data_IF_877306694137
#
_entry.id   IF_877306694137
#
_cell.length_a   1.000
_cell.length_b   1.000
_cell.length_c   1.000
_cell.angle_alpha   90.00
_cell.angle_beta   90.00
_cell.angle_gamma   90.00
#
_symmetry.space_group_name_H-M   'P 1'
#
loop_
_entity.id
_entity.type
_entity.pdbx_description
1 polymer ?
#
# COMPACT_ATOMS: atom_id res chain seq x y z
N UNK A 1 -6.56 -1.65 -7.96
CA UNK A 1 -6.41 -2.95 -9.00
C UNK A 1 -4.86 -3.09 -10.11
N UNK A 2 -4.62 -3.97 -10.05
CA UNK A 2 -3.54 -3.57 -11.09
C UNK A 2 -3.96 -3.57 -12.41
N UNK A 3 -2.60 -2.18 -12.93
CA UNK A 3 -3.04 -1.85 -14.40
C UNK A 3 -3.81 -3.35 -15.85
N UNK A 4 -3.04 -4.49 -15.29
CA UNK A 4 -2.66 -5.24 -16.22
C UNK A 4 -4.51 -5.87 -16.50
N UNK A 5 -5.25 -6.10 -14.93
CA UNK A 5 -6.56 -6.72 -14.68
C UNK A 5 -7.38 -5.71 -15.18
N UNK A 6 -7.32 -3.95 -14.71
CA UNK A 6 -8.31 -3.18 -15.22
C UNK A 6 -8.43 -3.58 -17.02
N UNK A 7 -6.94 -3.61 -17.54
CA UNK A 7 -6.98 -3.52 -19.11
C UNK A 7 -7.92 -4.93 -19.34
N UNK A 8 -7.73 -5.80 -18.82
CA UNK A 8 -7.94 -7.25 -19.10
C UNK A 8 -10.13 -6.94 -18.69
N UNK A 9 -10.17 -7.00 -17.88
CA UNK A 9 -11.67 -6.40 -17.49
C UNK A 9 -12.17 -5.38 -18.47
N UNK A 10 -11.74 -4.53 -18.67
CA UNK A 10 -11.88 -3.52 -19.96
C UNK A 10 -12.45 -4.16 -21.00
N UNK A 11 -11.57 -4.70 -21.80
CA UNK A 11 -11.85 -5.92 -22.83
C UNK A 11 -12.25 -6.31 -22.94
N UNK A 12 -13.06 -7.29 -21.88
CA UNK A 12 -13.83 -8.42 -21.47
C UNK A 12 -15.09 -8.44 -21.37
N UNK A 13 -15.43 -6.99 -20.68
CA UNK A 13 -16.70 -6.38 -20.45
C UNK A 13 -17.13 -5.31 -21.43
N UNK A 14 -16.10 -5.01 -22.58
CA UNK A 14 -16.41 -3.91 -23.54
C UNK A 14 -17.69 -4.08 -23.82
N UNK A 15 -17.66 -4.46 -24.53
CA UNK A 15 -19.77 -4.92 -25.41
C UNK A 15 -21.09 -4.97 -24.33
N UNK A 16 -20.22 -4.93 -23.27
CA UNK A 16 -21.52 -5.51 -21.94
C UNK A 16 -21.84 -4.19 -21.19
N UNK A 17 -20.76 -3.49 -21.14
CA UNK A 17 -20.91 -1.47 -20.35
C UNK A 17 -20.75 -0.87 -21.30
N UNK A 18 -20.49 -0.95 -22.57
CA UNK A 18 -20.76 -0.07 -23.88
C UNK A 18 -21.66 -0.53 -24.89
N UNK A 19 -23.39 -0.94 -24.74
CA UNK A 19 -23.66 -1.53 -25.70
C UNK A 19 -23.65 -0.38 -26.73
N UNK A 20 -23.86 0.62 -26.94
CA UNK A 20 -24.14 1.50 -28.30
C UNK A 20 -22.47 1.44 -28.91
N UNK A 21 -21.74 1.37 -28.33
CA UNK A 21 -20.11 1.36 -29.07
C UNK A 21 -19.89 -0.39 -29.69
N UNK A 22 -19.26 -0.26 -30.49
CA UNK A 22 -18.50 -1.72 -31.24
C UNK A 22 -16.99 -1.77 -31.37
N UNK A 23 -16.69 -2.47 -30.36
CA UNK A 23 -15.51 -2.82 -30.63
C UNK A 23 -14.88 -3.56 -31.97
N UNK A 24 -13.47 -2.82 -32.78
CA UNK A 24 -13.67 -3.03 -34.44
C UNK A 24 -12.33 -4.23 -34.16
N UNK A 25 -11.04 -3.37 -33.39
CA UNK A 25 -9.88 -3.91 -32.67
C UNK A 25 -9.20 -3.49 -31.90
N UNK A 26 -7.87 -4.54 -31.99
CA UNK A 26 -7.35 -3.53 -31.04
C UNK A 26 -5.57 -3.72 -31.06
N UNK A 27 -5.15 -3.05 -30.98
CA UNK A 27 -3.02 -3.04 -31.22
C UNK A 27 -2.79 -3.15 -29.91
N UNK A 28 -1.79 -3.84 -29.35
CA UNK A 28 -0.96 -3.86 -28.13
C UNK A 28 0.64 -3.27 -28.21
N UNK A 29 0.94 -2.72 -27.30
CA UNK A 29 2.12 -1.68 -27.31
C UNK A 29 3.14 -3.08 -26.45
N UNK A 30 4.41 -3.27 -27.31
CA UNK A 30 4.98 -3.93 -26.22
C UNK A 30 5.77 -2.67 -25.36
N UNK A 31 5.78 -3.30 -23.75
CA UNK A 31 6.12 -1.91 -22.61
C UNK A 31 6.99 -1.31 -22.88
N UNK A 32 8.29 -1.31 -23.98
CA UNK A 32 9.24 -0.43 -23.76
C UNK A 32 8.95 0.86 -25.63
N UNK A 33 7.65 0.41 -26.36
CA UNK A 33 8.07 1.23 -27.62
C UNK A 33 7.20 2.53 -27.22
N UNK A 34 6.13 2.88 -26.72
CA UNK A 34 5.46 3.28 -26.73
C UNK A 34 5.11 4.34 -25.43
N UNK A 35 6.02 4.33 -24.61
CA UNK A 35 5.36 5.55 -23.03
C UNK A 35 3.52 5.15 -22.69
N UNK A 36 3.00 6.15 -22.26
CA UNK A 36 2.56 5.78 -21.30
C UNK A 36 1.15 4.91 -21.86
N UNK A 37 1.04 4.54 -23.23
CA UNK A 37 -0.01 3.75 -23.76
C UNK A 37 0.03 2.34 -23.65
N UNK A 38 -0.63 1.57 -23.24
CA UNK A 38 -0.78 0.31 -23.53
C UNK A 38 -1.20 -0.99 -24.47
N UNK A 39 -2.16 0.09 -24.94
CA UNK A 39 -2.93 -0.90 -26.27
C UNK A 39 -3.45 0.52 -27.15
N UNK A 40 -3.96 0.68 -28.08
CA UNK A 40 -4.82 1.44 -29.17
C UNK A 40 -6.40 0.50 -29.26
N UNK A 41 -7.74 0.99 -28.94
CA UNK A 41 -8.68 0.21 -29.68
C UNK A 41 -9.24 1.25 -31.03
N UNK A 42 -9.24 0.41 -31.61
CA UNK A 42 -10.70 0.74 -32.97
C UNK A 42 -12.15 1.05 -32.47
N UNK A 43 -12.87 1.56 -32.34
CA UNK A 43 -14.40 1.68 -31.74
C UNK A 43 -15.06 2.65 -33.03
N UNK A 44 -16.21 2.20 -32.72
CA UNK A 44 -17.62 2.35 -33.96
C UNK A 44 -18.48 3.26 -32.66
N UNK A 45 -18.97 4.42 -33.57
CA UNK A 45 -19.95 4.97 -32.65
C UNK A 45 -21.27 4.89 -33.58
N UNK A 46 -22.41 4.67 -33.06
CA UNK A 46 -23.87 4.85 -33.24
C UNK A 46 -23.85 3.88 -34.66
N UNK A 47 -25.06 4.29 -35.52
CA UNK A 47 -25.19 3.73 -37.04
C UNK A 47 -24.30 4.45 -38.19
N UNK A 48 -24.31 5.37 -37.66
CA UNK A 48 -23.18 5.99 -38.41
C UNK A 48 -22.15 5.63 -39.01
N UNK A 49 -21.42 4.85 -38.33
CA UNK A 49 -20.22 3.68 -38.31
C UNK A 49 -18.82 4.70 -38.30
N UNK A 50 -18.80 5.58 -37.71
CA UNK A 50 -17.37 6.61 -37.13
C UNK A 50 -17.27 6.11 -36.66
N UNK A 51 -15.99 5.79 -37.02
CA UNK A 51 -14.50 4.47 -36.61
C UNK A 51 -13.39 5.71 -35.59
N UNK A 52 -13.14 5.60 -34.43
CA UNK A 52 -11.59 6.76 -33.70
C UNK A 52 -10.76 5.14 -33.26
N UNK A 53 -9.69 6.18 -33.34
CA UNK A 53 -8.33 5.06 -32.03
C UNK A 53 -8.34 5.47 -31.01
N UNK A 54 -8.73 4.53 -29.83
CA UNK A 54 -8.34 5.61 -28.29
C UNK A 54 -7.30 4.30 -28.04
N UNK A 55 -6.23 5.63 -27.81
CA UNK A 55 -5.06 5.27 -26.89
C UNK A 55 -5.38 5.40 -25.55
N UNK A 56 -4.88 3.86 -25.21
CA UNK A 56 -5.60 3.84 -23.76
C UNK A 56 -4.47 3.22 -22.72
N UNK A 57 -4.87 4.41 -21.64
CA UNK A 57 -3.74 4.29 -20.50
C UNK A 57 -4.45 3.48 -19.25
N UNK A 58 -4.36 2.60 -18.94
CA UNK A 58 -5.06 1.39 -17.84
C UNK A 58 -4.20 2.35 -16.88
N UNK A 59 -5.25 2.42 -15.71
CA UNK A 59 -4.92 2.86 -14.34
C UNK A 59 -5.13 2.36 -13.07
N UNK A 60 -4.42 2.02 -12.16
CA UNK A 60 -4.86 1.22 -10.72
C UNK A 60 -6.22 1.94 -9.90
N UNK A 61 -6.52 2.69 -10.20
CA UNK A 61 -7.41 3.78 -9.67
C UNK A 61 -7.88 5.01 -10.25
N UNK A 62 -9.11 5.76 -10.49
CA UNK A 62 -9.33 7.00 -11.30
C UNK A 62 -9.61 7.84 -9.95
N UNK A 63 -9.13 8.00 -9.01
CA UNK A 63 -8.65 9.11 -8.21
C UNK A 63 -8.54 10.74 -8.53
N UNK A 64 -8.82 12.07 -8.22
CA UNK A 64 -7.89 12.74 -8.85
C UNK A 64 -6.43 13.47 -9.31
N UNK A 65 -6.07 12.92 -7.86
CA UNK A 65 -4.21 13.14 -7.95
C UNK A 65 -3.74 12.58 -9.22
N UNK A 66 -4.56 11.17 -8.97
CA UNK A 66 -3.72 10.05 -10.17
C UNK A 66 -3.83 11.01 -11.82
N UNK A 67 -5.31 10.82 -11.63
CA UNK A 67 -5.58 11.11 -13.02
C UNK A 67 -4.78 12.60 -13.27
N UNK A 68 -4.88 13.66 -12.38
CA UNK A 68 -4.37 14.94 -12.69
C UNK A 68 -2.98 14.49 -13.26
N UNK A 69 -2.13 14.08 -12.37
CA UNK A 69 -0.85 13.69 -12.89
C UNK A 69 -0.53 12.67 -13.66
N UNK A 70 -1.52 12.00 -14.57
CA UNK A 70 -1.50 11.29 -16.13
C UNK A 70 -1.51 12.23 -17.18
N UNK A 71 -2.64 13.59 -16.83
CA UNK A 71 -3.00 14.33 -18.03
C UNK A 71 -1.67 15.42 -17.67
N UNK A 72 -0.70 16.08 -16.71
CA UNK A 72 0.57 16.54 -16.70
C UNK A 72 1.26 16.02 -17.55
N UNK A 73 1.50 14.43 -16.92
CA UNK A 73 2.55 13.66 -18.15
C UNK A 73 2.47 13.51 -19.55
N UNK A 74 0.63 13.54 -20.29
CA UNK A 74 0.64 13.42 -21.55
C UNK A 74 0.73 14.82 -22.14
N UNK A 75 0.89 16.30 -20.99
CA UNK A 75 0.99 17.06 -21.85
C UNK A 75 2.46 17.44 -21.92
N UNK A 76 3.43 16.66 -21.18
CA UNK A 76 4.98 17.16 -20.87
C UNK A 76 5.61 16.43 -22.55
N UNK A 77 4.87 14.98 -22.52
CA UNK A 77 4.88 14.30 -23.81
C UNK A 77 4.62 14.19 -25.05
N UNK A 78 3.61 14.90 -25.76
CA UNK A 78 2.66 15.56 -26.28
C UNK A 78 2.27 14.39 -27.43
N UNK A 79 1.23 14.38 -28.06
CA UNK A 79 0.47 13.31 -28.90
C UNK A 79 1.16 13.23 -30.05
N UNK A 80 2.39 13.90 -30.23
CA UNK A 80 3.64 14.52 -30.75
C UNK A 80 3.85 13.18 -31.82
N UNK A 81 4.25 11.73 -30.53
CA UNK A 81 4.63 10.93 -31.01
C UNK A 81 3.35 9.62 -32.12
N UNK A 82 2.58 10.10 -32.08
CA UNK A 82 1.27 9.10 -32.65
C UNK A 82 0.56 10.04 -33.76
N UNK A 83 0.55 11.65 -33.60
CA UNK A 83 0.38 12.21 -35.01
C UNK A 83 1.48 11.63 -36.21
N UNK A 84 2.52 11.04 -35.84
CA UNK A 84 3.88 11.40 -37.21
C UNK A 84 2.99 9.84 -37.88
N UNK A 85 2.06 8.88 -37.05
CA UNK A 85 1.40 7.52 -37.36
C UNK A 85 0.49 8.04 -38.73
N UNK A 86 -0.02 9.28 -38.63
CA UNK A 86 -1.22 9.85 -39.64
C UNK A 86 -2.42 9.07 -39.01
N UNK A 87 -2.85 8.96 -37.51
CA UNK A 87 -4.02 8.07 -36.94
C UNK A 87 -4.27 9.04 -36.12
N UNK A 88 -5.50 9.54 -36.49
CA UNK A 88 -6.73 10.72 -35.48
C UNK A 88 -6.76 9.82 -34.47
N UNK A 89 -6.12 9.41 -33.54
CA UNK A 89 -5.98 8.69 -32.08
C UNK A 89 -6.29 9.80 -30.96
N UNK A 90 -7.27 9.29 -30.06
CA UNK A 90 -7.61 10.48 -29.05
C UNK A 90 -7.11 9.51 -27.70
N UNK A 91 -6.00 10.38 -26.79
CA UNK A 91 -6.02 9.99 -25.49
C UNK A 91 -6.83 9.48 -24.51
N UNK A 92 -6.90 8.35 -24.16
CA UNK A 92 -7.80 7.51 -23.02
C UNK A 92 -7.52 6.93 -21.82
N UNK A 93 -7.95 7.74 -20.69
CA UNK A 93 -7.69 6.99 -19.86
C UNK A 93 -8.61 5.73 -19.11
N UNK A 94 -8.36 4.74 -19.08
CA UNK A 94 -9.25 3.62 -18.30
C UNK A 94 -8.83 3.38 -16.80
N UNK A 95 -9.54 3.14 -15.90
CA UNK A 95 -9.67 2.89 -15.01
C UNK A 95 -10.69 2.10 -14.21
N UNK A 96 -10.80 1.58 -12.71
CA UNK A 96 -12.36 0.97 -12.25
C UNK A 96 -13.15 1.75 -12.49
N UNK A 97 -12.73 2.92 -11.69
CA UNK A 97 -14.12 4.00 -11.51
C UNK A 97 -13.37 5.58 -11.67
N UNK A 98 -14.05 6.35 -12.61
CA UNK A 98 -13.83 8.10 -12.57
C UNK A 98 -15.07 8.77 -11.56
N UNK A 99 -14.98 9.28 -10.36
CA UNK A 99 -15.84 10.27 -10.05
C UNK A 99 -16.26 11.43 -10.74
N UNK A 100 -16.91 12.25 -10.30
CA UNK A 100 -17.46 13.66 -10.77
C UNK A 100 -16.53 14.42 -11.14
N UNK A 101 -15.64 14.89 -10.39
CA UNK A 101 -13.98 15.48 -10.35
C UNK A 101 -13.00 15.13 -11.23
N UNK A 102 -12.35 13.84 -11.26
CA UNK A 102 -11.78 13.00 -12.25
C UNK A 102 -12.73 12.99 -13.61
N UNK A 103 -13.64 13.09 -13.75
CA UNK A 103 -14.63 13.27 -15.05
C UNK A 103 -14.33 14.83 -15.69
N UNK A 104 -14.16 15.23 -15.15
CA UNK A 104 -14.31 17.02 -15.03
C UNK A 104 -12.87 17.07 -15.78
N UNK A 105 -11.89 16.75 -14.70
CA UNK A 105 -10.44 16.99 -15.31
C UNK A 105 -10.07 16.31 -16.16
N UNK A 106 -10.80 15.32 -16.98
CA UNK A 106 -10.58 14.50 -18.25
C UNK A 106 -10.82 15.76 -19.65
N UNK A 107 -11.92 16.06 -19.31
CA UNK A 107 -13.00 17.01 -19.99
C UNK A 107 -12.19 17.73 -20.17
N UNK A 108 -11.70 18.76 -19.47
CA UNK A 108 -10.92 19.76 -19.18
C UNK A 108 -9.49 19.97 -19.93
N UNK A 109 -8.96 18.76 -19.46
CA UNK A 109 -7.71 18.12 -20.70
C UNK A 109 -7.89 17.70 -21.83
N UNK A 110 -9.12 17.59 -22.71
CA UNK A 110 -9.22 16.80 -23.84
C UNK A 110 -8.99 15.56 -23.66
N UNK A 111 -8.91 15.02 -22.63
CA UNK A 111 -8.63 13.40 -22.93
C UNK A 111 -10.23 12.87 -22.20
N UNK A 112 -10.26 11.52 -23.22
CA UNK A 112 -11.27 10.89 -23.53
C UNK A 112 -11.23 9.56 -22.22
N UNK A 113 -12.18 9.27 -21.67
CA UNK A 113 -12.10 8.35 -20.57
C UNK A 113 -13.31 6.91 -20.80
N UNK A 114 -13.16 5.86 -20.27
CA UNK A 114 -13.72 4.71 -19.90
C UNK A 114 -13.75 4.13 -18.50
N UNK A 115 -14.84 3.53 -17.74
CA UNK A 115 -14.61 3.18 -16.09
C UNK A 115 -14.98 1.33 -16.93
N UNK A 116 -14.74 0.77 -15.76
CA UNK A 116 -15.41 -0.94 -15.55
C UNK A 116 -16.82 -0.85 -15.06
N UNK A 117 -17.34 0.35 -14.92
CA UNK A 117 -18.52 0.96 -14.09
C UNK A 117 -19.57 1.09 -15.39
N UNK A 118 -18.92 1.71 -16.51
CA UNK A 118 -19.48 1.32 -17.78
C UNK A 118 -19.57 3.32 -17.83
N UNK A 119 -19.08 3.90 -17.38
CA UNK A 119 -19.24 5.54 -17.78
C UNK A 119 -18.16 5.83 -18.21
N UNK A 120 -18.37 6.60 -19.47
CA UNK A 120 -17.81 7.14 -20.26
C UNK A 120 -17.68 8.11 -20.92
N UNK A 121 -16.58 9.39 -21.18
CA UNK A 121 -16.44 10.54 -22.10
C UNK A 121 -15.92 10.83 -23.25
N UNK A 122 -16.19 11.45 -23.51
CA UNK A 122 -15.34 12.31 -24.79
C UNK A 122 -15.94 13.45 -25.31
N UNK A 123 -14.81 14.40 -25.58
CA UNK A 123 -15.45 15.50 -26.23
C UNK A 123 -14.65 16.13 -26.29
N UNK A 124 -14.70 15.93 -28.08
CA UNK A 124 -14.05 16.33 -29.25
C UNK A 124 -15.22 17.33 -30.47
N UNK A 125 -14.36 18.01 -31.25
CA UNK A 125 -14.83 18.76 -31.88
C UNK A 125 -15.89 18.06 -33.02
N UNK A 126 -15.54 16.46 -33.11
CA UNK A 126 -16.35 15.84 -34.05
C UNK A 126 -16.51 15.03 -33.60
N UNK A 127 -16.70 14.61 -31.75
CA UNK A 127 -17.29 13.33 -31.80
C UNK A 127 -17.52 13.76 -29.91
N UNK A 128 -18.83 13.79 -29.55
CA UNK A 128 -19.43 13.93 -28.31
C UNK A 128 -19.62 12.40 -27.63
N UNK A 129 -19.62 12.05 -26.40
CA UNK A 129 -19.94 10.94 -25.57
C UNK A 129 -20.00 11.33 -24.67
N UNK A 130 -21.23 11.42 -23.28
CA UNK A 130 -21.21 11.42 -22.16
C UNK A 130 -21.90 10.33 -21.76
N UNK A 131 -21.63 9.06 -21.15
CA UNK A 131 -22.41 8.19 -20.41
C UNK A 131 -22.09 8.24 -18.93
N UNK A 132 -22.69 8.49 -17.98
CA UNK A 132 -22.46 9.04 -16.65
C UNK A 132 -23.72 8.68 -16.11
N UNK A 133 -23.63 8.88 -14.77
CA UNK A 133 -24.90 8.02 -13.62
C UNK A 133 -24.93 6.38 -13.27
N UNK A 134 -23.75 6.03 -13.95
CA UNK A 134 -23.06 4.40 -13.31
C UNK A 134 -22.89 4.24 -12.28
N UNK A 135 -23.34 4.08 -10.98
CA UNK A 135 -22.49 4.19 -9.97
C UNK A 135 -21.40 2.81 -9.95
N UNK A 136 -20.33 3.20 -9.51
CA UNK A 136 -18.95 2.56 -9.11
C UNK A 136 -19.62 1.37 -8.82
N UNK A 137 -19.27 -0.10 -9.90
CA UNK A 137 -19.66 -1.31 -9.00
C UNK A 137 -18.46 -1.99 -8.68
N UNK A 138 -16.69 -1.36 -8.26
CA UNK A 138 -16.05 -1.49 -7.69
C UNK A 138 -15.93 -0.45 -6.75
N UNK A 139 -17.01 0.33 -6.14
CA UNK A 139 -17.00 1.21 -4.84
C UNK A 139 -16.01 0.29 -4.18
N UNK A 140 -14.83 0.57 -3.43
CA UNK A 140 -14.64 0.17 -2.27
C UNK A 140 -15.30 1.10 -1.87
N UNK A 141 -16.70 0.38 -1.05
CA UNK A 141 -17.14 0.66 -0.14
C UNK A 141 -16.68 1.76 1.11
N UNK A 142 -16.90 2.57 1.39
CA UNK A 142 -16.79 3.54 2.50
C UNK A 142 -16.80 2.27 3.60
N UNK A 143 -16.54 0.95 3.60
CA UNK A 143 -16.25 -0.03 4.97
C UNK A 143 -14.79 0.23 5.14
N UNK A 144 -14.61 0.57 6.32
CA UNK A 144 -13.21 0.21 6.65
C UNK A 144 -12.79 -1.39 6.31
N UNK A 145 -12.53 -1.19 5.12
CA UNK A 145 -11.81 -2.48 4.64
C UNK A 145 -10.85 -3.28 5.48
N UNK A 146 -11.03 -3.99 6.04
CA UNK A 146 -11.25 -4.99 7.31
C UNK A 146 -10.42 -4.27 8.59
N UNK A 147 -10.52 -5.07 9.87
CA UNK A 147 -10.11 -4.42 10.83
C UNK A 147 -8.60 -4.13 11.01
N UNK A 148 -7.73 -4.30 9.51
CA UNK A 148 -5.93 -4.18 9.71
C UNK A 148 -5.65 -3.03 8.55
N UNK A 149 -6.34 -2.02 8.90
CA UNK A 149 -6.43 -0.70 7.77
C UNK A 149 -5.90 0.55 8.55
N UNK A 150 -5.11 1.60 8.53
CA UNK A 150 -5.46 2.54 8.90
C UNK A 150 -5.56 2.57 10.40
N UNK A 151 -6.17 3.30 11.32
CA UNK A 151 -6.08 3.43 12.61
C UNK A 151 -6.84 2.29 12.90
N UNK A 152 -7.46 1.48 12.19
CA UNK A 152 -8.42 0.55 12.86
C UNK A 152 -7.19 -0.99 13.43
N UNK A 153 -6.08 -1.18 12.83
CA UNK A 153 -5.36 -1.95 12.95
C UNK A 153 -4.66 -1.73 14.26
N UNK A 154 -4.92 -0.69 15.09
CA UNK A 154 -4.04 -0.51 16.46
C UNK A 154 -5.33 -1.28 17.54
N UNK A 155 -6.25 -1.36 16.92
CA UNK A 155 -7.09 -2.43 17.72
C UNK A 155 -6.76 -4.13 17.29
N UNK A 156 -6.42 -4.42 16.70
CA UNK A 156 -5.32 -5.82 16.00
C UNK A 156 -4.56 -5.75 17.12
N UNK A 157 -3.42 -4.61 16.93
CA UNK A 157 -2.67 -4.95 17.50
C UNK A 157 -2.64 -4.88 18.98
N UNK A 158 -3.59 -4.49 19.94
CA UNK A 158 -3.78 -4.54 21.27
C UNK A 158 -4.27 -6.11 21.64
N UNK A 159 -5.29 -6.35 20.86
CA UNK A 159 -5.22 -7.70 20.86
C UNK A 159 -4.06 -8.49 20.74
N UNK A 160 -3.52 -8.50 20.16
CA UNK A 160 -2.07 -9.65 19.92
C UNK A 160 -1.22 -8.90 20.90
N UNK A 161 -0.58 -8.25 21.31
CA UNK A 161 -0.26 -7.72 22.13
C UNK A 161 -0.47 -7.39 23.30
N UNK A 162 -1.75 -8.32 23.86
CA UNK A 162 -2.36 -8.81 24.95
C UNK A 162 -3.51 -9.70 25.06
N UNK A 163 -3.23 -11.12 24.38
CA UNK A 163 -4.25 -12.05 23.88
C UNK A 163 -5.10 -12.77 24.65
N UNK A 164 -4.27 -12.72 25.92
CA UNK A 164 -5.07 -13.05 27.41
C UNK A 164 -6.06 -12.67 28.25
N UNK A 165 -6.11 -11.65 27.67
CA UNK A 165 -6.71 -10.11 28.40
C UNK A 165 -7.72 -9.98 27.78
N UNK A 166 -8.90 -10.15 28.57
CA UNK A 166 -10.73 -9.43 28.72
C UNK A 166 -10.51 -8.17 28.89
N UNK A 167 -10.79 -7.50 27.64
CA UNK A 167 -11.12 -6.37 27.33
C UNK A 167 -12.78 -5.59 27.74
N UNK A 168 -12.73 -4.51 27.98
CA UNK A 168 -14.11 -3.57 28.44
C UNK A 168 -13.94 -3.15 26.53
N UNK A 169 -14.91 -2.60 25.99
CA UNK A 169 -14.46 -1.51 24.68
C UNK A 169 -14.13 0.04 25.08
N UNK A 170 -14.40 0.40 26.34
CA UNK A 170 -14.07 1.65 26.51
C UNK A 170 -12.41 1.02 26.56
N UNK A 171 -11.52 0.51 27.58
CA UNK A 171 -10.23 0.06 27.56
C UNK A 171 -9.53 0.11 26.46
N UNK A 172 -9.91 -0.84 25.40
CA UNK A 172 -9.69 -1.55 23.91
C UNK A 172 -9.61 0.30 23.02
N UNK A 173 -10.47 0.96 23.18
CA UNK A 173 -10.45 1.78 22.32
C UNK A 173 -9.75 3.14 23.28
N UNK A 174 -9.69 2.98 24.13
CA UNK A 174 -8.45 3.64 24.80
C UNK A 174 -6.88 3.34 24.58
N UNK A 175 -6.25 2.37 24.51
CA UNK A 175 -5.00 1.17 24.70
C UNK A 175 -5.06 1.94 22.75
N UNK A 176 -5.28 1.28 22.50
CA UNK A 176 -5.76 1.45 20.83
C UNK A 176 -5.73 2.87 20.25
N UNK A 177 -5.63 3.78 20.63
CA UNK A 177 -5.82 5.58 21.08
C UNK A 177 -6.82 6.11 19.83
N UNK A 178 -8.23 5.19 19.73
CA UNK A 178 -9.30 5.28 18.74
C UNK A 178 -10.39 5.60 19.41
N UNK A 179 -11.45 6.24 18.58
CA UNK A 179 -13.21 6.42 19.51
C UNK A 179 -13.42 4.94 19.49
N UNK A 180 -14.40 4.86 20.42
CA UNK A 180 -15.55 4.06 20.81
C UNK A 180 -16.10 3.57 19.60
N UNK A 181 -16.82 4.15 18.97
CA UNK A 181 -17.84 3.66 17.56
C UNK A 181 -16.37 2.94 16.74
N UNK A 182 -15.22 3.33 16.17
CA UNK A 182 -14.05 2.65 15.70
C UNK A 182 -14.04 1.23 16.54
N UNK A 183 -13.85 1.17 17.57
CA UNK A 183 -13.39 -0.19 18.31
C UNK A 183 -14.43 -0.94 18.49
N UNK A 184 -15.75 -0.61 18.16
CA UNK A 184 -17.33 -1.48 18.23
C UNK A 184 -17.55 -1.92 16.42
N UNK A 185 -16.64 -0.99 15.67
CA UNK A 185 -17.32 -1.52 13.78
C UNK A 185 -16.03 -2.82 14.05
N UNK A 186 -14.77 -2.45 14.40
CA UNK A 186 -13.81 -3.28 14.34
C UNK A 186 -13.45 -4.73 14.96
N UNK A 187 -14.08 -4.65 15.91
CA UNK A 187 -14.29 -5.29 16.72
C UNK A 187 -15.37 -6.56 16.33
N UNK A 188 -16.62 -5.98 15.52
CA UNK A 188 -17.81 -6.73 14.93
C UNK A 188 -17.41 -7.49 14.21
N UNK A 189 -16.54 -6.72 13.24
CA UNK A 189 -16.11 -7.37 12.25
C UNK A 189 -14.93 -8.54 12.47
N UNK A 190 -14.45 -8.19 13.00
CA UNK A 190 -13.49 -9.79 14.07
C UNK A 190 -14.01 -10.70 14.83
N UNK A 191 -15.37 -10.53 15.06
CA UNK A 191 -15.94 -11.27 15.95
C UNK A 191 -17.08 -12.43 14.51
N UNK A 192 -17.65 -11.43 13.55
CA UNK A 192 -18.31 -12.04 12.48
C UNK A 192 -17.14 -13.17 11.90
N UNK A 193 -15.87 -13.01 12.21
CA UNK A 193 -15.12 -13.88 11.25
C UNK A 193 -14.25 -14.71 11.97
N UNK A 194 -15.12 -14.92 13.35
CA UNK A 194 -14.25 -15.81 14.70
C UNK A 194 -13.06 -15.08 15.30
N UNK A 195 -12.78 -14.51 15.09
CA UNK A 195 -11.10 -13.86 15.21
C UNK A 195 -11.40 -13.57 16.66
N UNK A 196 -12.41 -13.06 17.45
CA UNK A 196 -12.64 -12.46 18.80
C UNK A 196 -13.82 -13.21 19.00
N UNK A 197 -14.13 -13.05 20.62
CA UNK A 197 -15.52 -13.60 21.17
C UNK A 197 -16.17 -11.93 21.86
N UNK A 198 -16.94 -11.54 21.53
CA UNK A 198 -17.99 -10.68 22.60
C UNK A 198 -18.58 -11.35 23.29
N UNK A 199 -18.69 -10.94 24.87
CA UNK A 199 -19.57 -11.54 25.52
C UNK A 199 -19.83 -10.58 26.93
N UNK A 200 -21.12 -10.73 27.68
CA UNK A 200 -21.34 -9.70 28.66
C UNK A 200 -20.27 -9.66 29.79
N UNK A 201 -18.81 -10.38 29.64
CA UNK A 201 -17.93 -10.15 30.93
C UNK A 201 -16.51 -9.47 29.73
N UNK A 202 -16.93 -8.80 28.76
CA UNK A 202 -15.78 -8.48 27.58
C UNK A 202 -15.70 -8.82 26.45
N UNK A 203 -15.09 -8.65 25.54
CA UNK A 203 -14.43 -9.01 24.33
C UNK A 203 -12.89 -9.73 24.80
N UNK A 204 -12.65 -10.99 23.85
CA UNK A 204 -11.34 -11.96 23.94
C UNK A 204 -11.02 -12.71 22.69
N UNK A 205 -9.20 -12.57 22.56
CA UNK A 205 -9.43 -13.03 21.27
C UNK A 205 -9.22 -14.88 21.08
N UNK A 206 -10.13 -15.20 20.28
CA UNK A 206 -10.54 -16.48 20.23
C UNK A 206 -9.09 -17.10 19.46
N UNK A 207 -8.41 -16.75 18.75
CA UNK A 207 -7.83 -17.66 17.60
C UNK A 207 -7.06 -16.57 17.22
N UNK A 208 -5.99 -16.23 18.03
CA UNK A 208 -4.80 -15.08 17.74
C UNK A 208 -3.82 -15.20 16.75
N UNK A 209 -3.67 -16.74 16.73
CA UNK A 209 -2.90 -17.24 15.69
C UNK A 209 -3.45 -17.09 14.40
N UNK A 210 -4.64 -17.01 13.86
CA UNK A 210 -5.48 -16.97 13.00
C UNK A 210 -5.61 -15.46 12.25
N UNK A 211 -5.53 -14.70 13.47
CA UNK A 211 -6.02 -13.63 13.76
C UNK A 211 -4.74 -12.59 13.22
N UNK A 212 -3.56 -13.07 13.49
CA UNK A 212 -2.44 -12.76 13.05
C UNK A 212 -1.93 -13.07 11.73
N UNK A 213 -1.94 -14.18 11.44
CA UNK A 213 -2.29 -14.25 9.92
C UNK A 213 -3.23 -13.43 9.15
N UNK A 214 -4.42 -13.39 9.27
CA UNK A 214 -5.55 -12.30 8.61
C UNK A 214 -4.49 -10.93 8.71
N UNK A 215 -4.12 -10.59 9.58
CA UNK A 215 -3.08 -9.48 9.45
C UNK A 215 -2.36 -9.61 8.50
N UNK A 216 -1.61 -10.27 8.60
CA UNK A 216 0.32 -10.15 7.97
C UNK A 216 -0.30 -10.22 6.22
N UNK A 217 -1.09 -11.43 6.10
CA UNK A 217 -1.81 -11.39 4.47
C UNK A 217 -1.99 -9.81 3.81
N UNK A 218 -2.65 -9.08 4.54
CA UNK A 218 -2.49 -7.59 4.83
C UNK A 218 -2.23 -6.07 4.98
N UNK A 219 -0.78 -7.14 5.73
CA UNK A 219 0.43 -6.31 6.01
C UNK A 219 1.03 -5.95 4.77
N UNK A 220 1.63 -4.36 4.55
CA UNK A 220 2.70 -4.43 3.90
C UNK A 220 3.71 -3.08 4.14
N UNK A 221 4.88 -3.65 5.06
CA UNK A 221 6.17 -2.85 5.17
C UNK A 221 5.86 -1.36 3.91
N UNK A 222 6.49 -1.54 2.92
CA UNK A 222 6.33 -0.67 1.86
C UNK A 222 5.70 0.55 2.24
N UNK A 223 4.53 0.39 3.49
CA UNK A 223 3.54 1.19 4.12
C UNK A 223 4.25 2.35 4.45
N UNK A 224 5.83 1.94 5.39
CA UNK A 224 6.54 2.81 5.86
C UNK A 224 7.94 3.18 4.88
N UNK A 225 7.69 4.59 4.44
CA UNK A 225 8.62 4.76 3.26
C UNK A 225 10.23 4.45 4.10
N UNK A 226 11.29 4.09 3.22
CA UNK A 226 12.61 3.41 3.75
C UNK A 226 13.42 5.05 3.54
N UNK A 227 14.73 5.27 3.96
CA UNK A 227 15.70 5.89 2.96
C UNK A 227 17.41 4.83 3.45
N UNK A 228 17.80 4.75 2.82
CA UNK A 228 19.23 3.54 2.89
C UNK A 228 20.13 4.95 2.66
N UNK A 229 21.07 4.45 4.32
CA UNK A 229 21.98 5.10 4.63
C UNK A 229 23.52 3.72 4.37
N UNK A 230 24.46 4.76 4.39
CA UNK A 230 25.87 3.72 4.74
C UNK A 230 26.27 4.02 5.92
N UNK A 231 27.13 2.92 6.70
CA UNK A 231 28.25 3.34 7.78
C UNK A 231 29.56 2.79 7.67
N UNK A 232 30.36 3.41 8.11
CA UNK A 232 32.05 2.91 7.71
C UNK A 232 32.31 1.62 9.04
N UNK A 233 31.26 1.62 9.82
CA UNK A 233 31.62 0.93 10.89
C UNK A 233 30.60 -0.68 10.12
N UNK A 234 31.33 -1.76 10.92
CA UNK A 234 30.22 -3.31 10.65
C UNK A 234 29.16 -3.07 11.54
N UNK A 235 28.37 -3.94 11.31
CA UNK A 235 26.86 -4.22 12.06
C UNK A 235 27.12 -4.13 13.61
N UNK A 236 27.98 -5.10 14.15
CA UNK A 236 28.07 -5.28 15.65
C UNK A 236 28.50 -4.01 16.01
N UNK A 237 29.50 -2.69 15.54
CA UNK A 237 30.09 -1.75 16.38
C UNK A 237 29.05 -1.09 15.90
N UNK A 238 28.17 -0.71 14.72
CA UNK A 238 27.40 0.21 14.94
C UNK A 238 26.23 -0.17 15.46
N UNK A 239 25.79 -1.54 15.63
CA UNK A 239 24.39 -1.26 17.17
C UNK A 239 25.35 -1.14 18.61
N UNK A 240 26.65 -1.06 18.43
CA UNK A 240 26.95 -1.25 19.93
C UNK A 240 26.94 0.72 19.98
N UNK A 241 27.13 1.72 18.98
CA UNK A 241 26.98 2.63 18.72
C UNK A 241 25.47 3.29 19.33
N UNK A 242 24.79 2.71 18.61
CA UNK A 242 23.37 3.13 18.71
C UNK A 242 22.27 2.64 20.42
N UNK A 243 23.52 1.47 20.50
CA UNK A 243 23.06 1.28 22.04
C UNK A 243 23.49 2.19 23.18
N UNK A 244 24.55 2.81 22.97
CA UNK A 244 25.14 3.62 24.06
C UNK A 244 24.67 4.86 23.39
N UNK A 245 23.75 5.26 22.43
CA UNK A 245 22.99 6.34 22.34
C UNK A 245 21.11 6.19 22.69
N UNK A 246 21.45 5.05 23.77
CA UNK A 246 19.78 4.70 24.09
C UNK A 246 18.59 5.98 24.86
N UNK A 247 19.75 6.48 26.06
CA UNK A 247 18.62 7.74 26.42
C UNK A 247 18.16 8.84 24.94
N UNK A 248 19.49 9.37 24.24
CA UNK A 248 19.66 10.71 23.34
C UNK A 248 18.65 10.17 22.49
N UNK A 249 18.47 8.71 21.94
CA UNK A 249 17.06 8.52 21.09
C UNK A 249 15.70 8.26 21.55
N UNK A 250 16.21 7.75 22.76
CA UNK A 250 14.50 7.57 23.23
C UNK A 250 13.95 6.29 23.02
N UNK A 251 12.22 6.94 22.97
CA UNK A 251 11.65 5.95 22.02
C UNK A 251 11.36 5.89 20.64
N UNK A 252 12.04 7.11 19.93
CA UNK A 252 11.88 7.07 18.28
C UNK A 252 12.59 6.36 17.73
N UNK A 253 12.67 4.93 18.24
CA UNK A 253 13.51 4.28 17.41
C UNK A 253 13.34 3.04 17.77
N UNK A 254 13.46 2.22 16.88
CA UNK A 254 13.54 0.22 17.12
C UNK A 254 14.10 -0.20 15.93
N UNK A 255 15.06 -1.26 16.40
CA UNK A 255 15.80 -1.61 15.63
C UNK A 255 14.82 -3.27 15.01
N UNK A 256 14.61 -3.11 13.63
CA UNK A 256 13.01 -4.15 12.86
C UNK A 256 13.46 -5.33 11.91
N UNK A 257 13.56 -5.80 11.43
CA UNK A 257 13.92 -6.99 10.59
C UNK A 257 14.90 -8.10 11.16
N UNK A 258 15.73 -8.21 10.36
CA UNK A 258 16.81 -9.06 10.59
C UNK A 258 17.84 -8.46 11.55
N UNK A 259 17.92 -7.16 11.90
CA UNK A 259 18.51 -6.82 13.30
C UNK A 259 17.79 -6.99 14.33
N UNK A 260 16.77 -6.66 14.05
CA UNK A 260 15.93 -6.81 15.40
C UNK A 260 15.95 -8.54 16.18
N UNK A 261 15.25 -9.16 14.26
CA UNK A 261 15.00 -10.60 14.75
C UNK A 261 16.23 -11.37 15.33
N UNK A 262 17.35 -11.07 14.89
CA UNK A 262 18.91 -11.30 15.37
C UNK A 262 19.04 -10.81 16.96
N UNK A 263 18.66 -9.89 17.34
CA UNK A 263 18.99 -9.83 18.69
C UNK A 263 17.55 -10.24 19.32
N UNK A 264 16.92 -10.62 19.53
CA UNK A 264 15.78 -11.65 20.03
C UNK A 264 16.13 -12.91 20.24
N UNK A 265 16.63 -13.46 18.92
CA UNK A 265 16.46 -14.65 18.58
C UNK A 265 18.58 -15.73 18.56
N UNK A 266 18.87 -14.73 19.40
CA UNK A 266 20.26 -14.72 19.30
C UNK A 266 21.40 -15.39 18.55
N UNK A 267 20.95 -15.40 16.72
CA UNK A 267 21.33 -15.75 15.96
C UNK A 267 22.68 -15.07 15.57
N UNK A 268 23.95 -15.43 15.22
CA UNK A 268 24.59 -15.13 14.88
C UNK A 268 25.19 -14.46 13.28
N UNK A 269 24.19 -14.67 12.27
CA UNK A 269 24.06 -14.67 11.39
C UNK A 269 24.81 -13.13 10.49
N UNK A 270 26.21 -13.29 9.30
CA UNK A 270 26.25 -12.31 9.48
C UNK A 270 25.94 -11.28 8.43
N UNK A 271 25.38 -10.36 8.76
CA UNK A 271 24.56 -9.79 7.91
C UNK A 271 25.50 -8.12 7.41
N UNK A 272 25.46 -7.36 6.40
CA UNK A 272 25.84 -6.49 5.51
C UNK A 272 24.77 -4.79 5.98
N UNK A 273 23.81 -4.99 6.39
CA UNK A 273 22.85 -4.18 6.91
C UNK A 273 22.44 -3.96 8.13
N UNK A 274 21.67 -3.14 8.50
CA UNK A 274 21.24 -2.39 9.48
C UNK A 274 19.24 -2.29 9.78
N UNK A 275 18.66 -2.47 10.15
CA UNK A 275 17.57 -1.86 9.99
C UNK A 275 16.50 -1.22 10.98
N UNK A 276 16.10 0.05 11.30
CA UNK A 276 15.72 0.15 11.95
C UNK A 276 14.08 1.06 11.55
N UNK A 277 13.10 1.53 12.52
CA UNK A 277 11.87 2.57 12.83
C UNK A 277 12.55 3.87 12.90
N UNK A 278 12.14 4.93 12.81
CA UNK A 278 12.98 6.31 12.92
C UNK A 278 11.71 6.95 13.00
N UNK A 279 11.29 7.73 14.09
CA UNK A 279 10.00 8.78 14.31
C UNK A 279 10.50 10.15 14.22
N UNK A 280 12.29 10.49 14.75
CA UNK A 280 12.42 11.73 14.60
C UNK A 280 12.91 12.83 12.71
N UNK A 281 13.36 13.07 12.85
CA UNK A 281 13.91 14.19 12.01
C UNK A 281 15.04 13.41 11.53
N UNK A 282 15.34 12.95 10.24
CA UNK A 282 16.55 12.16 10.17
C UNK A 282 17.71 12.43 9.75
N UNK A 283 17.91 13.94 10.02
CA UNK A 283 19.09 14.84 9.84
C UNK A 283 19.73 14.41 11.45
N UNK A 284 19.04 14.04 12.40
CA UNK A 284 19.39 14.35 13.57
C UNK A 284 19.98 12.99 13.60
N UNK A 285 19.21 11.95 13.22
CA UNK A 285 19.75 10.43 13.33
C UNK A 285 20.82 10.23 12.49
N UNK A 286 20.81 10.59 11.61
CA UNK A 286 21.80 10.78 10.50
C UNK A 286 23.42 11.51 11.33
N UNK A 287 23.19 12.29 11.96
CA UNK A 287 24.30 13.20 12.86
C UNK A 287 24.61 12.65 13.83
N UNK A 288 23.77 11.80 14.54
CA UNK A 288 23.98 11.22 15.70
C UNK A 288 24.83 9.99 15.98
N UNK A 289 24.26 8.99 14.86
CA UNK A 289 24.74 7.64 14.12
C UNK A 289 25.89 7.82 13.56
N UNK A 290 26.23 8.83 13.02
CA UNK A 290 27.59 9.27 12.26
C UNK A 290 26.95 7.97 10.79
N UNK A 291 25.55 8.06 9.95
CA UNK A 291 25.70 7.48 8.86
C UNK A 291 26.25 8.51 7.87
N UNK A 292 25.98 7.84 6.37
CA UNK A 292 26.25 8.72 5.27
C UNK A 292 26.18 8.30 4.49
N UNK A 293 25.32 9.25 3.91
CA UNK A 293 24.04 8.55 2.23
C UNK A 293 24.92 7.71 1.53
N UNK A 294 25.59 8.07 0.68
CA UNK A 294 26.52 7.56 -0.04
C UNK A 294 27.45 6.52 0.04
N UNK A 295 28.51 6.49 1.37
CA UNK A 295 29.46 5.44 0.90
C UNK A 295 29.80 4.99 2.61
N UNK A 296 30.09 3.62 2.76
CA UNK A 296 30.45 2.99 3.81
C UNK A 296 30.39 1.32 3.20
N UNK A 297 30.18 0.71 4.43
CA UNK A 297 30.42 -0.98 4.26
C UNK A 297 29.37 -1.41 4.56
N UNK A 298 28.64 -0.90 5.78
CA UNK A 298 27.28 -1.68 6.37
C UNK A 298 26.06 -0.59 5.54
N UNK A 299 24.62 -1.01 5.15
CA UNK A 299 23.80 -0.79 4.72
C UNK A 299 22.99 -0.40 5.87
N UNK A 300 21.78 0.71 6.19
CA UNK A 300 21.39 1.19 7.04
C UNK A 300 19.96 1.38 6.34
N UNK A 301 18.88 0.99 6.64
CA UNK A 301 17.69 0.89 6.47
C UNK A 301 16.90 1.66 7.05
N UNK A 302 16.46 2.93 6.88
CA UNK A 302 16.05 4.03 7.85
C UNK A 302 14.31 4.04 7.47
N UNK A 303 13.48 3.61 8.24
CA UNK A 303 11.65 3.41 7.53
C UNK A 303 11.20 4.55 8.98
N UNK A 304 10.47 5.16 7.75
CA UNK A 304 9.75 6.00 8.60
C UNK A 304 8.49 5.53 9.36
N UNK A 305 8.04 5.25 10.13
CA UNK A 305 6.98 4.17 10.47
C UNK A 305 5.50 5.06 10.24
N UNK A 306 4.99 4.47 9.24
CA UNK A 306 3.29 5.08 8.93
C UNK A 306 2.16 5.19 9.88
N UNK A 307 2.99 4.78 11.14
CA UNK A 307 1.63 4.89 12.32
C UNK A 307 2.61 4.84 13.33
N UNK A 308 2.32 5.38 15.04
CA UNK A 308 3.02 5.21 15.69
C UNK A 308 3.33 4.14 16.74
N UNK A 309 1.82 3.53 16.03
CA UNK A 309 1.35 1.88 17.07
C UNK A 309 2.73 0.73 16.13
N UNK A 310 3.33 1.15 15.45
CA UNK A 310 4.56 0.20 15.08
C UNK A 310 5.41 0.11 16.12
N UNK A 311 5.83 0.77 16.77
CA UNK A 311 7.05 1.06 17.99
C UNK A 311 6.26 0.62 19.31
N UNK A 312 4.75 0.49 19.18
CA UNK A 312 4.24 -0.09 20.84
C UNK A 312 5.02 -1.27 21.23
N UNK A 313 5.07 -1.07 22.40
CA UNK A 313 5.44 -2.15 23.03
C UNK A 313 6.84 -2.90 22.70
N UNK A 314 7.65 -2.06 22.29
CA UNK A 314 9.16 -2.09 21.83
C UNK A 314 10.04 -3.17 23.16
N UNK A 315 10.66 -4.32 22.76
CA UNK A 315 11.52 -4.55 23.31
C UNK A 315 13.00 -4.02 23.80
N UNK A 316 13.27 -3.79 24.98
CA UNK A 316 14.96 -3.38 25.64
C UNK A 316 15.61 -4.56 25.38
N UNK A 317 16.87 -4.42 25.30
CA UNK A 317 17.78 -5.82 25.24
C UNK A 317 19.00 -5.25 26.60
N UNK A 318 19.91 -6.16 26.73
CA UNK A 318 20.57 -5.83 27.76
C UNK A 318 21.67 -4.88 27.10
N UNK A 319 22.07 -5.00 25.80
CA UNK A 319 23.06 -4.01 24.90
C UNK A 319 22.34 -2.70 25.45
N UNK A 320 21.14 -2.25 25.49
CA UNK A 320 20.39 -1.05 26.02
C UNK A 320 19.77 -0.90 24.26
N UNK A 321 19.32 -2.16 23.42
CA UNK A 321 19.12 -1.33 22.25
C UNK A 321 17.34 -1.67 22.61
N UNK A 322 16.84 -0.45 21.95
CA UNK A 322 15.15 -0.95 21.58
C UNK A 322 14.97 -1.54 20.28
N UNK A 323 14.14 -2.78 20.39
CA UNK A 323 13.74 -3.85 19.16
C UNK A 323 12.47 -3.90 18.99
N UNK A 324 11.88 -3.93 17.86
CA UNK A 324 10.55 -3.68 17.66
C UNK A 324 9.80 -5.00 18.27
N UNK A 325 8.53 -4.78 18.88
CA UNK A 325 7.58 -6.11 19.54
C UNK A 325 7.98 -7.16 18.18
N UNK A 326 7.95 -8.55 18.68
CA UNK A 326 8.28 -9.80 18.13
C UNK A 326 6.56 -10.01 17.24
N UNK A 327 5.51 -9.29 17.11
CA UNK A 327 4.32 -9.35 16.21
C UNK A 327 5.10 -8.23 15.59
N UNK A 328 5.50 -7.13 15.75
CA UNK A 328 5.85 -6.34 14.32
C UNK A 328 7.13 -6.64 13.19
N UNK A 329 7.99 -7.66 13.95
CA UNK A 329 9.03 -8.09 13.42
C UNK A 329 8.51 -9.28 12.43
N UNK A 330 7.38 -9.79 12.79
CA UNK A 330 7.07 -11.19 12.20
C UNK A 330 6.33 -9.99 11.00
N UNK A 331 5.32 -9.13 11.16
CA UNK A 331 4.73 -8.73 9.99
C UNK A 331 5.87 -8.12 9.42
N UNK A 332 6.77 -6.97 9.26
CA UNK A 332 7.72 -6.77 8.81
C UNK A 332 8.80 -7.38 7.60
N UNK A 333 9.34 -8.91 8.44
CA UNK A 333 9.59 -10.20 7.49
C UNK A 333 8.85 -10.99 6.62
N UNK A 334 7.69 -10.79 6.94
CA UNK A 334 6.47 -10.94 6.24
C UNK A 334 6.13 -10.65 5.45
N UNK A 335 6.63 -9.36 4.41
CA UNK A 335 6.74 -8.72 3.61
C UNK A 335 7.46 -8.72 2.57
N UNK A 336 8.87 -9.54 3.00
CA UNK A 336 9.61 -10.20 2.25
C UNK A 336 9.87 -11.32 1.47
N UNK A 337 11.68 -11.65 1.19
CA UNK A 337 11.72 -12.93 0.35
C UNK A 337 11.57 -14.19 1.13
N UNK A 338 11.77 -15.44 0.81
CA UNK A 338 11.69 -16.63 1.21
C UNK A 338 12.53 -16.74 2.54
N UNK A 339 13.59 -15.90 2.79
CA UNK A 339 14.78 -16.50 3.69
C UNK A 339 13.89 -15.24 4.49
N UNK A 340 13.52 -14.53 4.57
CA UNK A 340 12.82 -13.14 5.53
C UNK A 340 11.39 -14.04 5.92
N UNK A 341 10.68 -14.69 4.96
CA UNK A 341 9.42 -15.71 5.69
C UNK A 341 9.59 -16.78 6.24
N UNK A 342 11.24 -17.26 6.13
CA UNK A 342 11.53 -18.79 6.92
C UNK A 342 12.15 -17.88 8.20
N UNK A 343 12.53 -16.76 8.45
CA UNK A 343 12.95 -16.31 9.60
C UNK A 343 11.50 -15.61 10.69
N UNK A 344 10.56 -14.99 9.80
CA UNK A 344 9.58 -14.29 10.36
C UNK A 344 8.41 -16.09 11.04
N UNK A 345 8.65 -17.00 10.58
CA UNK A 345 8.28 -18.27 11.05
C UNK A 345 9.05 -18.66 12.33
N UNK A 346 10.12 -18.51 12.43
CA UNK A 346 10.86 -18.67 13.62
C UNK A 346 10.52 -17.69 14.47
N UNK A 347 10.62 -16.54 14.05
CA UNK A 347 10.20 -15.35 15.50
C UNK A 347 8.70 -15.64 16.00
N UNK A 348 7.98 -16.30 15.15
CA UNK A 348 6.34 -16.75 15.21
C UNK A 348 6.78 -17.92 16.17
N UNK A 349 7.36 -19.03 16.27
CA UNK A 349 7.58 -20.24 17.17
C UNK A 349 8.29 -19.57 18.36
N UNK A 350 9.12 -19.38 18.64
CA UNK A 350 10.01 -19.13 19.50
C UNK A 350 9.42 -17.61 20.13
N UNK A 351 8.49 -16.46 19.53
CA UNK A 351 8.35 -15.28 20.58
C UNK A 351 6.80 -15.34 20.48
N UNK A 352 6.42 -15.84 19.45
CA UNK A 352 4.41 -15.56 19.58
C UNK A 352 3.76 -16.61 19.79
N UNK A 353 4.24 -17.74 21.26
CA UNK A 353 3.59 -19.28 21.27
C UNK A 353 2.45 -19.39 21.41
N UNK A 354 1.30 -18.44 20.75
CA UNK A 354 0.31 -18.88 21.00
C UNK A 354 -1.05 -18.96 19.20
#
# INVERSE_FOLDING_TARGET
MRQAEVQSLFLRDFDTLYPKLTFRAIRRFPGRIQGLYRMALRVAFGRSGAELDLLCIPLTDGHPQEVQRIIERLHERGVEQVAQAGIEAVPTLVAPYFGDESRALCREAGVAYFDLAGNAGIDLPTLFLDISGKTNRHVRKKVIQAPFDGKAERVVRRLLLDTERRWSMRDLAAAADISLGMASMVTSSLADEGLVKKSRTGLEVSAPGALLDAWAERYDLRRSIFRTYRSWEDVERLEERIGRMHDSLGDRYALTLWSGARQLLGDNHKTAYVSLYWTGPVDDLVQRVNLNPDAGKTYVFVFRPYDESILWEAQETPAQLRIAHPLQLYLDLGSGDEEELALAQRVRERLLPW
#
